data_IF_511656830160
#
_entry.id   IF_511656830160
#
_cell.length_a   1.000
_cell.length_b   1.000
_cell.length_c   1.000
_cell.angle_alpha   90.00
_cell.angle_beta   90.00
_cell.angle_gamma   90.00
#
_symmetry.space_group_name_H-M   'P 1'
#
loop_
_entity.id
_entity.type
_entity.pdbx_description
1 polymer ?
#
# COMPACT_ATOMS: atom_id res chain seq x y z
N UNK A 1 38.85 -50.14 50.17
CA UNK A 1 39.56 -48.84 49.12
C UNK A 1 38.69 -48.48 48.44
N UNK A 2 37.72 -47.48 48.52
CA UNK A 2 37.17 -46.89 47.45
C UNK A 2 38.35 -45.34 46.76
N UNK A 3 38.43 -45.55 45.54
CA UNK A 3 39.57 -44.13 44.86
C UNK A 3 38.08 -43.54 44.74
N UNK A 4 38.04 -42.22 45.71
CA UNK A 4 37.32 -40.82 44.84
C UNK A 4 38.07 -40.48 44.07
N UNK A 5 38.09 -41.13 42.54
CA UNK A 5 38.23 -40.27 41.29
C UNK A 5 37.29 -38.78 40.93
N UNK A 6 37.37 -37.69 41.50
CA UNK A 6 36.41 -36.81 41.36
C UNK A 6 37.08 -36.91 39.54
N UNK A 7 35.65 -36.26 39.05
CA UNK A 7 35.63 -35.99 37.56
C UNK A 7 36.23 -34.59 37.20
N UNK A 8 37.55 -34.43 36.07
CA UNK A 8 37.91 -33.39 35.92
C UNK A 8 37.02 -32.61 35.63
N UNK A 9 36.49 -31.25 36.43
CA UNK A 9 36.00 -29.88 36.02
C UNK A 9 35.55 -29.54 34.76
N UNK A 10 36.52 -30.28 33.79
CA UNK A 10 36.80 -29.80 32.51
C UNK A 10 36.08 -30.86 31.79
N UNK A 11 35.57 -32.04 31.92
CA UNK A 11 35.51 -33.18 31.01
C UNK A 11 33.59 -33.46 31.49
N UNK A 12 33.48 -32.35 32.88
CA UNK A 12 31.93 -32.18 32.73
C UNK A 12 31.48 -30.96 31.81
N UNK A 13 32.42 -29.77 31.89
CA UNK A 13 32.07 -28.86 31.34
C UNK A 13 31.92 -29.09 29.62
N UNK A 14 32.94 -29.99 28.92
CA UNK A 14 32.98 -30.48 27.76
C UNK A 14 31.60 -31.03 27.44
N UNK A 15 30.99 -31.89 28.31
CA UNK A 15 29.97 -32.56 27.93
C UNK A 15 28.62 -31.97 28.40
N UNK A 16 28.83 -30.58 28.66
CA UNK A 16 27.72 -30.03 28.64
C UNK A 16 27.29 -28.90 27.44
N UNK A 17 29.00 -28.35 26.83
CA UNK A 17 28.61 -27.97 25.76
C UNK A 17 28.57 -28.34 24.72
N UNK A 18 28.84 -29.92 24.68
CA UNK A 18 28.68 -30.93 23.47
C UNK A 18 26.75 -31.34 23.44
N UNK A 19 26.44 -31.57 24.92
CA UNK A 19 25.15 -31.66 24.80
C UNK A 19 24.40 -29.72 24.03
N UNK A 20 24.76 -28.72 24.50
CA UNK A 20 23.87 -27.79 24.10
C UNK A 20 24.44 -27.53 22.70
N UNK A 21 25.31 -27.95 21.66
CA UNK A 21 25.31 -28.21 20.44
C UNK A 21 25.12 -28.65 19.51
N UNK A 22 24.48 -29.70 20.49
CA UNK A 22 23.44 -30.95 19.43
C UNK A 22 21.78 -31.11 20.05
N UNK A 23 21.62 -30.14 21.48
CA UNK A 23 19.76 -29.98 21.35
C UNK A 23 19.49 -28.56 20.96
N UNK A 24 20.38 -27.84 20.71
CA UNK A 24 19.80 -26.44 19.98
C UNK A 24 20.22 -27.05 18.27
N UNK A 25 19.18 -27.53 17.65
CA UNK A 25 19.56 -27.19 16.19
C UNK A 25 20.13 -25.92 15.90
N UNK A 26 21.25 -25.39 15.42
CA UNK A 26 21.91 -25.27 14.56
C UNK A 26 21.46 -24.68 13.44
N UNK A 27 20.38 -25.33 12.79
CA UNK A 27 19.11 -24.87 12.12
C UNK A 27 18.73 -23.49 12.71
N UNK A 28 19.33 -22.82 12.38
CA UNK A 28 19.00 -21.24 11.78
C UNK A 28 18.06 -21.81 10.13
N UNK A 29 16.88 -22.57 10.46
CA UNK A 29 15.70 -22.01 9.55
C UNK A 29 15.95 -20.90 9.51
N UNK A 30 15.97 -19.72 8.75
CA UNK A 30 16.03 -18.48 8.69
C UNK A 30 14.55 -18.75 8.50
N UNK A 31 14.08 -18.02 10.19
CA UNK A 31 12.75 -17.75 10.09
C UNK A 31 12.11 -16.93 8.60
N UNK A 32 11.86 -17.62 7.88
CA UNK A 32 11.36 -16.73 6.65
C UNK A 32 11.08 -15.63 6.86
N UNK A 33 11.44 -14.49 6.64
CA UNK A 33 10.64 -13.04 7.35
C UNK A 33 9.42 -13.12 6.65
N UNK A 34 8.68 -13.05 7.83
CA UNK A 34 6.99 -12.75 7.56
C UNK A 34 6.99 -11.98 7.05
N UNK A 35 6.36 -12.72 5.64
CA UNK A 35 6.13 -11.80 4.37
C UNK A 35 4.82 -10.76 4.69
N UNK A 36 3.77 -11.08 4.83
CA UNK A 36 2.56 -10.74 5.82
C UNK A 36 3.23 -8.92 5.87
N UNK A 37 2.13 -8.22 4.91
CA UNK A 37 1.94 -6.73 5.10
C UNK A 37 1.52 -6.40 7.00
N UNK A 38 2.29 -5.85 7.46
CA UNK A 38 2.01 -5.40 8.69
C UNK A 38 1.01 -3.74 8.55
N UNK A 39 -0.07 -3.66 9.52
CA UNK A 39 -0.56 -2.13 9.67
C UNK A 39 0.43 -1.04 10.39
N UNK A 40 0.28 -0.17 10.70
CA UNK A 40 0.88 1.44 11.29
C UNK A 40 1.11 0.53 12.66
N UNK A 41 0.30 -0.03 13.34
CA UNK A 41 0.99 -0.77 14.89
C UNK A 41 1.45 -2.39 14.47
N UNK A 42 1.74 -3.02 13.56
CA UNK A 42 3.02 -4.16 13.36
C UNK A 42 1.54 -5.24 13.34
N UNK A 43 0.72 -4.97 13.50
CA UNK A 43 -0.51 -5.97 12.97
C UNK A 43 -0.60 -6.59 11.50
N UNK A 44 -0.87 -8.10 11.53
CA UNK A 44 -0.94 -8.33 10.13
C UNK A 44 -1.60 -7.49 8.99
N UNK A 45 -2.01 -7.39 7.94
CA UNK A 45 -2.99 -6.93 7.52
C UNK A 45 -3.91 -7.92 6.75
N UNK A 46 -5.16 -8.18 6.65
CA UNK A 46 -5.94 -8.96 6.37
C UNK A 46 -7.07 -8.11 5.16
N UNK A 47 -7.67 -9.55 4.01
CA UNK A 47 -8.68 -8.97 3.22
C UNK A 47 -9.61 -8.89 4.36
N UNK A 48 -11.13 -7.96 3.91
CA UNK A 48 -12.24 -8.35 4.06
C UNK A 48 -12.43 -7.12 5.45
N UNK A 49 -11.84 -6.43 5.35
CA UNK A 49 -11.37 -5.74 6.68
C UNK A 49 -11.39 -4.31 5.95
N UNK A 50 -11.88 -2.63 6.52
CA UNK A 50 -11.44 -2.05 6.46
C UNK A 50 -10.37 -1.37 6.84
N UNK A 51 -9.73 -0.25 6.01
CA UNK A 51 -8.94 0.35 6.90
C UNK A 51 -8.77 1.72 5.89
N UNK A 52 -7.38 2.74 6.58
CA UNK A 52 -7.51 4.38 6.16
C UNK A 52 -6.32 3.82 5.39
N UNK A 53 -6.29 3.94 3.75
CA UNK A 53 -5.04 3.85 2.88
C UNK A 53 -4.19 5.40 3.05
N UNK A 54 -3.10 5.25 3.70
CA UNK A 54 -2.22 6.86 4.02
C UNK A 54 -1.42 6.81 2.98
N UNK A 55 -1.11 7.99 1.94
CA UNK A 55 0.10 8.24 1.24
C UNK A 55 0.88 8.58 2.04
N UNK A 56 2.31 8.29 2.51
CA UNK A 56 3.62 8.45 3.18
C UNK A 56 3.82 9.73 2.50
N UNK A 57 3.69 10.09 1.01
CA UNK A 57 3.98 11.58 0.49
C UNK A 57 3.20 12.33 1.32
N UNK A 58 4.23 13.75 1.43
CA UNK A 58 3.83 14.92 2.08
C UNK A 58 3.50 16.07 0.78
N UNK A 59 2.24 16.07 0.15
CA UNK A 59 2.36 17.24 -0.58
C UNK A 59 2.26 18.71 0.09
N UNK A 60 3.32 19.05 0.53
CA UNK A 60 3.26 20.43 1.58
C UNK A 60 4.74 21.07 1.00
N UNK A 61 4.12 22.41 0.24
CA UNK A 61 4.73 23.29 0.22
C UNK A 61 6.43 24.04 0.97
N UNK A 62 7.48 24.19 0.27
CA UNK A 62 8.54 24.18 1.19
C UNK A 62 9.84 23.56 1.74
N UNK A 63 8.90 21.93 1.83
CA UNK A 63 9.52 21.00 2.50
C UNK A 63 10.39 20.72 0.79
N UNK A 64 11.23 20.07 1.27
CA UNK A 64 12.58 19.45 -0.23
C UNK A 64 12.03 18.33 -0.36
N UNK A 65 11.92 18.04 -1.92
CA UNK A 65 10.90 16.29 -1.94
C UNK A 65 12.37 15.56 -1.32
N UNK A 66 13.05 14.83 -1.13
CA UNK A 66 13.52 13.86 -0.21
C UNK A 66 13.41 14.14 1.20
N UNK A 67 12.45 15.21 1.82
CA UNK A 67 12.03 15.21 3.32
C UNK A 67 10.36 14.87 2.79
N UNK A 68 9.94 14.43 2.34
CA UNK A 68 8.54 14.49 1.79
C UNK A 68 8.00 13.20 2.27
N UNK A 69 8.69 12.16 2.84
CA UNK A 69 8.70 10.88 3.23
C UNK A 69 7.89 10.76 4.93
N UNK A 70 6.43 10.81 5.06
CA UNK A 70 5.81 10.99 6.56
C UNK A 70 6.43 9.42 6.91
N UNK A 71 7.09 9.87 8.67
CA UNK A 71 7.28 8.31 9.44
C UNK A 71 5.89 7.78 9.20
N UNK A 72 5.70 6.74 9.65
CA UNK A 72 4.60 5.66 9.64
C UNK A 72 4.04 6.06 10.83
N UNK A 73 2.73 6.65 10.35
CA UNK A 73 1.54 7.29 11.15
C UNK A 73 1.09 8.64 11.44
N UNK A 74 2.60 9.30 10.94
CA UNK A 74 2.35 10.20 10.96
C UNK A 74 1.34 11.10 10.03
N UNK A 75 1.41 10.61 8.91
CA UNK A 75 0.38 11.71 7.83
C UNK A 75 -0.98 10.90 8.26
N UNK A 76 -2.26 11.77 8.52
CA UNK A 76 -3.59 11.54 8.96
C UNK A 76 -4.48 11.67 7.49
N UNK A 77 -4.20 12.17 6.68
CA UNK A 77 -4.86 12.16 5.67
C UNK A 77 -4.27 11.22 4.75
N UNK A 78 -5.78 10.49 4.23
CA UNK A 78 -5.72 9.58 3.67
C UNK A 78 -6.93 9.48 2.63
N UNK A 79 -6.73 8.65 1.78
CA UNK A 79 -7.87 8.57 0.32
C UNK A 79 -8.97 8.62 0.78
N UNK A 80 -10.04 9.52 -0.05
CA UNK A 80 -11.29 9.51 -0.34
C UNK A 80 -12.37 9.27 -1.83
N UNK A 81 -12.97 9.71 -2.04
CA UNK A 81 -13.70 9.93 -3.32
C UNK A 81 -14.02 12.00 -3.43
N UNK A 82 -14.00 12.31 -4.90
CA UNK A 82 -14.92 13.15 -5.33
C UNK A 82 -15.90 13.09 -6.28
N UNK A 83 -17.04 13.00 -6.25
CA UNK A 83 -18.08 12.96 -7.96
C UNK A 83 -17.66 13.89 -8.68
N UNK A 84 -17.15 13.94 -10.34
CA UNK A 84 -16.59 14.54 -11.00
C UNK A 84 -17.18 13.96 -12.26
N UNK A 85 -18.26 14.84 -13.19
CA UNK A 85 -18.52 14.48 -14.72
C UNK A 85 -19.44 13.14 -14.13
N UNK A 86 -20.12 13.15 -13.42
CA UNK A 86 -21.06 11.68 -13.34
C UNK A 86 -20.16 10.51 -12.46
N UNK A 87 -18.39 10.78 -12.35
CA UNK A 87 -17.68 9.52 -11.94
C UNK A 87 -17.51 10.07 -10.87
N UNK A 88 -17.09 8.77 -9.87
CA UNK A 88 -16.20 8.97 -8.77
C UNK A 88 -14.71 8.91 -8.64
N UNK A 89 -14.30 9.98 -8.78
CA UNK A 89 -12.47 9.59 -8.51
C UNK A 89 -11.92 9.40 -7.23
N UNK A 90 -11.06 8.87 -7.19
CA UNK A 90 -10.16 8.07 -6.01
C UNK A 90 -9.62 10.26 -5.77
N UNK A 91 -9.46 10.89 -4.78
CA UNK A 91 -8.38 11.75 -4.33
C UNK A 91 -8.04 11.56 -2.71
N UNK A 92 -7.26 12.63 -2.49
CA UNK A 92 -6.97 12.94 -0.96
C UNK A 92 -6.55 14.48 -1.07
N UNK A 93 -7.49 15.09 -0.21
CA UNK A 93 -7.17 16.28 0.37
C UNK A 93 -5.98 16.57 1.14
N UNK A 94 -5.22 18.00 0.45
CA UNK A 94 -4.19 18.33 1.32
C UNK A 94 -4.44 18.67 3.03
N UNK A 95 -5.76 19.23 3.19
CA UNK A 95 -5.98 19.59 4.32
C UNK A 95 -6.89 18.79 4.99
N UNK A 96 -6.97 18.34 6.44
CA UNK A 96 -7.79 18.17 7.16
C UNK A 96 -9.73 18.44 7.05
N UNK A 97 -9.49 20.32 6.93
CA UNK A 97 -10.56 20.77 7.14
C UNK A 97 -11.22 20.18 5.43
N UNK A 98 -10.72 19.80 4.97
CA UNK A 98 -12.14 19.35 3.08
C UNK A 98 -12.74 17.63 3.66
N UNK A 99 -12.21 17.33 4.52
CA UNK A 99 -12.80 16.15 4.67
C UNK A 99 -14.13 16.46 6.17
N UNK A 100 -15.13 15.90 5.42
CA UNK A 100 -16.73 15.69 6.07
C UNK A 100 -16.40 14.91 7.28
N UNK A 101 -17.09 14.90 8.27
CA UNK A 101 -17.29 14.22 9.37
C UNK A 101 -17.39 12.81 9.43
N UNK A 102 -18.57 12.30 7.80
CA UNK A 102 -18.32 11.30 7.66
C UNK A 102 -17.22 10.28 7.04
N UNK A 103 -15.61 11.13 7.15
CA UNK A 103 -14.51 10.73 6.62
C UNK A 103 -13.41 10.98 7.79
N UNK A 104 -13.99 11.11 8.64
CA UNK A 104 -13.79 11.27 9.98
C UNK A 104 -13.55 9.88 10.99
N UNK A 105 -12.15 9.28 11.01
CA UNK A 105 -12.30 7.97 11.71
C UNK A 105 -11.54 8.02 12.98
N UNK A 106 -11.44 7.30 13.77
CA UNK A 106 -10.44 6.73 14.91
C UNK A 106 -9.95 5.46 14.65
N UNK A 107 -8.49 4.94 14.98
CA UNK A 107 -7.97 3.98 14.93
C UNK A 107 -8.80 3.20 16.07
N UNK A 108 -7.58 2.16 15.54
CA UNK A 108 -7.51 1.29 17.48
C UNK A 108 -7.09 1.79 18.75
N UNK A 109 -6.34 2.62 18.42
CA UNK A 109 -5.38 3.47 19.76
C UNK A 109 -6.48 5.22 20.10
N UNK A 110 -7.68 5.41 19.25
CA UNK A 110 -8.13 6.62 19.32
C UNK A 110 -7.90 7.38 19.02
N UNK A 111 -6.64 8.06 17.52
CA UNK A 111 -6.13 8.83 17.23
C UNK A 111 -7.04 9.45 15.68
N UNK A 112 -7.61 10.37 15.59
CA UNK A 112 -7.76 10.92 14.15
C UNK A 112 -6.72 10.49 13.15
N UNK A 113 -7.92 10.03 12.25
CA UNK A 113 -7.94 9.81 10.78
C UNK A 113 -8.41 10.61 9.86
N UNK A 114 -8.35 10.74 8.56
CA UNK A 114 -9.29 11.81 7.51
C UNK A 114 -9.01 10.61 6.13
N UNK A 115 -10.12 10.38 5.80
CA UNK A 115 -10.19 9.29 4.63
C UNK A 115 -11.46 8.77 5.03
N UNK A 116 -11.81 8.11 3.29
CA UNK A 116 -13.05 7.36 3.45
C UNK A 116 -12.53 5.44 4.01
N UNK A 117 -13.04 4.77 4.94
CA UNK A 117 -12.47 3.66 4.32
C UNK A 117 -12.52 2.71 3.04
N UNK A 118 -10.93 2.10 2.93
CA UNK A 118 -10.91 0.87 1.86
C UNK A 118 -10.90 -0.74 2.82
N UNK A 119 -11.65 -1.01 1.29
CA UNK A 119 -11.36 -2.54 1.63
C UNK A 119 -10.74 -3.14 0.69
N UNK A 120 -9.97 -4.52 1.32
CA UNK A 120 -9.27 -4.82 0.60
C UNK A 120 -10.02 -6.45 -0.17
N UNK A 121 -10.03 -7.53 -1.21
CA UNK A 121 -10.74 -7.90 -1.09
C UNK A 121 -9.79 -9.10 -2.31
N UNK A 122 -10.13 -10.54 -1.79
CA UNK A 122 -9.49 -11.90 -2.96
C UNK A 122 -10.22 -11.15 -4.64
N UNK A 123 -9.46 -10.97 -5.66
CA UNK A 123 -10.17 -11.11 -6.58
C UNK A 123 -11.07 -12.34 -6.96
N UNK A 124 -11.93 -12.35 -7.86
CA UNK A 124 -12.72 -13.66 -8.01
C UNK A 124 -11.91 -14.40 -8.29
N UNK A 125 -11.92 -15.81 -8.16
CA UNK A 125 -10.84 -17.18 -8.43
C UNK A 125 -9.98 -17.39 -7.91
N UNK A 126 -9.66 -16.59 -7.49
CA UNK A 126 -8.08 -17.15 -6.08
C UNK A 126 -8.34 -16.94 -5.04
N UNK A 127 -7.65 -17.95 -4.49
CA UNK A 127 -7.59 -18.61 -3.11
C UNK A 127 -6.76 -17.92 -2.23
N UNK A 128 -7.15 -17.12 -1.20
CA UNK A 128 -6.40 -16.51 -0.14
C UNK A 128 -6.36 -17.09 1.18
N UNK A 129 -5.28 -16.93 2.49
CA UNK A 129 -5.66 -17.91 3.42
C UNK A 129 -5.74 -16.15 4.22
N UNK A 130 -6.52 -14.92 3.91
CA UNK A 130 -7.03 -14.23 4.34
C UNK A 130 -5.45 -12.70 4.63
N UNK A 131 -4.33 -13.12 4.62
CA UNK A 131 -3.79 -12.27 4.93
C UNK A 131 -2.98 -11.74 3.19
N UNK A 132 -2.36 -10.45 3.64
CA UNK A 132 -1.93 -9.66 2.23
C UNK A 132 -0.41 -9.83 2.77
N UNK A 133 -0.01 -10.02 1.61
CA UNK A 133 1.30 -9.96 1.20
C UNK A 133 2.02 -9.61 -0.26
N UNK A 134 3.60 -9.52 0.11
CA UNK A 134 4.04 -8.90 -1.49
C UNK A 134 3.46 -9.87 -2.42
N UNK A 135 3.18 -9.41 -4.08
CA UNK A 135 2.55 -10.02 -5.19
C UNK A 135 1.18 -10.65 -4.79
N UNK A 136 0.55 -10.10 -3.62
CA UNK A 136 -0.70 -10.33 -3.57
C UNK A 136 -1.94 -9.74 -4.29
N UNK A 137 -2.34 -10.23 -5.09
CA UNK A 137 -3.34 -9.62 -5.86
C UNK A 137 -4.63 -9.32 -5.23
N UNK A 138 -5.58 -7.98 -5.46
CA UNK A 138 -6.41 -7.70 -4.55
C UNK A 138 -7.64 -6.89 -5.26
N UNK A 139 -8.36 -6.85 -5.32
CA UNK A 139 -9.53 -5.91 -5.81
C UNK A 139 -9.32 -4.46 -4.23
N UNK A 140 -9.68 -3.51 -4.93
CA UNK A 140 -9.76 -2.55 -3.64
C UNK A 140 -11.15 -1.67 -3.53
N UNK A 141 -11.74 -1.82 -2.63
CA UNK A 141 -13.40 -1.11 -2.91
C UNK A 141 -13.15 0.11 -1.55
N UNK A 142 -14.23 0.43 -1.77
CA UNK A 142 -15.09 2.04 -0.93
C UNK A 142 -16.34 2.21 -0.59
N UNK A 143 -16.97 2.18 0.23
CA UNK A 143 -18.32 3.08 0.47
C UNK A 143 -18.66 4.10 -0.16
N UNK A 144 -19.05 4.43 -1.22
CA UNK A 144 -19.55 5.55 -1.77
C UNK A 144 -20.80 6.41 -1.19
N UNK A 145 -20.60 7.09 -0.55
CA UNK A 145 -22.52 7.95 -0.44
C UNK A 145 -23.12 7.92 1.53
N UNK A 146 -21.68 8.32 2.00
CA UNK A 146 -22.43 8.53 3.68
C UNK A 146 -21.56 8.02 4.50
N UNK A 147 -21.68 8.86 6.00
CA UNK A 147 -20.83 8.09 7.08
C UNK A 147 -21.50 7.25 7.77
N UNK A 148 -22.23 6.24 7.33
CA UNK A 148 -22.86 4.91 7.82
C UNK A 148 -23.35 4.29 6.64
N UNK A 149 -21.89 3.66 5.79
CA UNK A 149 -22.43 2.61 4.76
C UNK A 149 -23.22 2.06 5.09
N UNK A 150 -23.62 0.91 6.30
CA UNK A 150 -24.76 0.29 6.59
C UNK A 150 -26.38 0.83 5.97
N UNK A 151 -26.55 1.63 5.76
CA UNK A 151 -27.46 2.71 5.49
C UNK A 151 -27.77 3.55 4.24
N UNK A 152 -26.93 3.26 3.28
CA UNK A 152 -27.27 3.85 2.11
C UNK A 152 -26.04 4.38 1.01
N UNK A 153 -24.77 4.01 1.36
CA UNK A 153 -23.73 3.67 0.53
C UNK A 153 -23.81 2.86 -0.67
N UNK A 154 -22.97 2.79 -1.71
CA UNK A 154 -22.94 2.02 -2.70
C UNK A 154 -21.64 1.41 -2.63
N UNK A 155 -21.32 0.49 -2.26
CA UNK A 155 -20.05 -0.17 -2.74
C UNK A 155 -19.71 -0.33 -4.15
N UNK A 156 -18.24 0.44 -4.20
CA UNK A 156 -17.73 0.88 -5.47
C UNK A 156 -16.40 0.09 -5.26
N UNK A 157 -15.77 -0.47 -6.34
CA UNK A 157 -14.10 -0.52 -6.81
C UNK A 157 -13.65 -0.08 -7.56
N UNK A 158 -12.30 -0.18 -7.35
CA UNK A 158 -11.07 0.92 -8.16
C UNK A 158 -11.31 0.14 -8.89
N UNK A 159 -11.54 1.39 -10.67
CA UNK A 159 -10.83 0.62 -11.63
C UNK A 159 -9.38 1.41 -12.29
N UNK A 160 -8.60 1.10 -12.28
CA UNK A 160 -7.31 1.45 -12.67
C UNK A 160 -7.02 1.00 -14.39
N UNK A 161 -7.22 1.81 -14.98
CA UNK A 161 -6.45 1.44 -16.30
C UNK A 161 -4.77 1.52 -16.45
N UNK A 162 -4.19 1.22 -17.28
CA UNK A 162 -2.44 0.70 -17.11
C UNK A 162 -1.58 2.38 -16.95
N UNK A 163 -2.38 3.06 -17.69
CA UNK A 163 -1.88 4.78 -17.53
C UNK A 163 -3.63 5.93 -17.74
N UNK A 164 -4.28 5.88 -16.51
CA UNK A 164 -4.77 6.95 -16.65
C UNK A 164 -5.31 7.40 -15.11
N UNK A 165 -6.35 8.14 -15.18
CA UNK A 165 -7.36 9.08 -14.02
C UNK A 165 -7.96 7.24 -13.32
N UNK A 166 -7.95 6.95 -12.30
CA UNK A 166 -8.29 6.20 -11.44
C UNK A 166 -9.66 6.46 -10.92
N UNK A 167 -11.02 5.45 -10.95
CA UNK A 167 -12.05 6.10 -10.46
C UNK A 167 -12.92 4.77 -9.53
N UNK A 168 -13.79 5.22 -8.84
CA UNK A 168 -14.48 3.75 -8.60
C UNK A 168 -16.17 3.77 -9.53
N UNK A 169 -15.79 2.34 -9.22
CA UNK A 169 -17.36 1.68 -10.06
C UNK A 169 -18.11 0.45 -9.25
N UNK A 170 -19.13 0.51 -9.36
CA UNK A 170 -19.94 -0.46 -9.19
C UNK A 170 -20.42 -2.34 -10.47
N UNK A 171 -20.20 -1.50 -11.33
CA UNK A 171 -19.88 -2.21 -12.68
C UNK A 171 -18.48 -3.48 -13.27
N UNK A 172 -17.68 -2.55 -12.35
CA UNK A 172 -16.50 -3.08 -12.69
C UNK A 172 -15.59 -3.11 -11.68
N UNK A 173 -14.01 -3.68 -12.01
CA UNK A 173 -13.18 -3.78 -10.45
C UNK A 173 -11.79 -4.58 -11.06
N UNK A 174 -11.05 -3.78 -11.04
CA UNK A 174 -9.47 -4.10 -11.33
C UNK A 174 -8.78 -4.98 -10.42
N UNK A 175 -7.77 -5.67 -10.76
CA UNK A 175 -7.25 -6.26 -10.14
C UNK A 175 -5.60 -5.54 -9.55
N UNK A 176 -5.10 -5.08 -8.36
CA UNK A 176 -4.07 -4.93 -8.46
C UNK A 176 -3.21 -5.56 -7.24
N UNK A 177 -2.07 -5.48 -7.93
CA UNK A 177 -0.93 -6.41 -7.08
C UNK A 177 -0.22 -5.54 -6.13
N UNK A 178 -0.18 -6.20 -5.37
CA UNK A 178 0.10 -5.91 -3.77
C UNK A 178 2.12 -5.33 -4.11
N UNK A 179 2.67 -4.66 -3.77
CA UNK A 179 3.95 -4.35 -3.84
C UNK A 179 4.68 -4.03 -2.31
N UNK A 180 5.49 -4.99 -1.56
CA UNK A 180 6.11 -4.46 -0.70
C UNK A 180 6.86 -3.55 -0.61
N UNK A 181 7.09 -2.53 -0.12
CA UNK A 181 8.64 -1.71 -0.28
C UNK A 181 9.74 -1.64 1.24
N UNK A 182 8.05 -2.17 2.62
CA UNK A 182 8.90 -2.45 3.77
C UNK A 182 7.19 -3.09 4.27
N UNK A 183 8.02 -3.51 5.42
CA UNK A 183 6.61 -4.70 6.06
C UNK A 183 5.72 -3.79 6.56
N UNK A 184 5.39 -2.36 6.32
CA UNK A 184 4.44 -1.40 7.02
C UNK A 184 4.42 -0.69 5.49
N UNK A 185 4.02 -0.71 4.44
CA UNK A 185 4.75 0.41 3.39
C UNK A 185 4.40 -0.24 2.02
N UNK A 186 3.47 -0.04 1.33
CA UNK A 186 3.06 -1.09 0.07
C UNK A 186 3.23 0.13 -1.28
N UNK A 187 2.80 -0.49 -2.07
CA UNK A 187 2.54 -0.13 -3.45
C UNK A 187 1.05 -0.85 -3.81
N UNK A 188 0.36 -0.44 -4.86
CA UNK A 188 -0.15 -0.71 -5.54
C UNK A 188 -0.09 -0.94 -7.26
N UNK A 189 0.13 -2.48 -7.90
CA UNK A 189 1.16 -1.88 -9.12
C UNK A 189 -0.92 -2.09 -9.81
N UNK A 190 -0.89 -1.15 -10.74
CA UNK A 190 -1.93 -0.94 -11.57
C UNK A 190 -2.16 -1.85 -13.29
N UNK A 191 -0.99 -2.02 -13.30
CA UNK A 191 -1.11 -3.13 -14.79
C UNK A 191 0.73 -2.51 -15.50
N UNK A 192 0.66 -2.42 -16.73
CA UNK A 192 2.20 -1.67 -17.44
C UNK A 192 1.31 -1.26 -18.61
N UNK A 193 2.07 -0.67 -18.77
CA UNK A 193 2.02 0.36 -20.05
C UNK A 193 3.24 0.72 -20.73
N UNK A 194 2.90 1.16 -22.23
CA UNK A 194 4.21 1.81 -22.73
C UNK A 194 4.39 3.46 -22.59
N UNK A 195 5.36 3.97 -22.59
CA UNK A 195 5.86 5.08 -23.28
C UNK A 195 6.43 5.77 -24.16
N UNK A 196 5.81 5.61 -24.83
CA UNK A 196 6.24 6.08 -26.75
C UNK A 196 6.59 6.99 -26.94
N UNK A 197 7.68 7.67 -27.35
CA UNK A 197 8.50 8.62 -28.07
C UNK A 197 9.09 8.91 -29.05
N UNK A 198 8.87 10.09 -30.02
CA UNK A 198 9.43 10.08 -31.55
C UNK A 198 10.85 10.43 -30.66
N UNK A 199 11.88 10.34 -32.08
CA UNK A 199 13.26 10.54 -32.42
C UNK A 199 13.86 12.00 -31.55
N UNK A 200 12.55 12.76 -31.24
CA UNK A 200 13.10 14.08 -30.49
C UNK A 200 12.57 13.83 -29.23
N UNK A 201 12.53 12.94 -28.45
CA UNK A 201 11.91 12.32 -27.34
C UNK A 201 10.87 12.85 -27.27
N UNK A 202 9.73 13.68 -27.71
CA UNK A 202 8.81 14.47 -28.04
C UNK A 202 7.18 12.85 -27.56
N UNK A 203 6.31 12.89 -26.32
CA UNK A 203 5.72 11.82 -26.86
C UNK A 203 4.36 11.37 -27.95
N UNK A 204 4.18 10.32 -27.89
CA UNK A 204 3.64 10.17 -29.77
C UNK A 204 2.93 8.74 -29.61
N UNK A 205 2.76 8.44 -31.25
CA UNK A 205 1.79 7.26 -31.18
C UNK A 205 2.50 5.66 -31.71
N UNK A 206 2.06 4.35 -31.71
CA UNK A 206 3.09 3.31 -31.84
C UNK A 206 3.98 3.78 -33.44
N UNK A 207 3.37 4.64 -34.59
CA UNK A 207 3.97 4.37 -35.54
C UNK A 207 4.95 5.26 -36.04
N UNK A 208 5.15 5.96 -34.78
CA UNK A 208 6.30 7.35 -34.75
C UNK A 208 7.51 7.14 -33.79
N UNK A 209 7.22 6.01 -33.25
CA UNK A 209 7.55 5.48 -31.74
C UNK A 209 9.00 5.27 -32.20
N UNK A 210 10.12 5.90 -31.65
CA UNK A 210 10.96 5.28 -31.71
C UNK A 210 11.30 4.60 -30.30
N UNK A 211 12.17 3.32 -31.07
CA UNK A 211 13.00 2.53 -29.67
C UNK A 211 13.57 2.29 -29.13
N UNK A 212 14.65 3.63 -29.26
CA UNK A 212 15.82 4.34 -28.70
C UNK A 212 15.25 5.39 -27.34
N UNK A 213 14.18 6.14 -27.76
CA UNK A 213 13.57 6.61 -26.77
C UNK A 213 12.46 6.36 -25.82
N UNK A 214 11.86 5.34 -26.66
CA UNK A 214 10.96 4.81 -26.09
C UNK A 214 10.61 4.07 -25.00
N UNK A 215 10.33 3.93 -23.73
CA UNK A 215 10.30 2.84 -23.10
C UNK A 215 8.77 1.45 -23.15
N UNK A 216 8.85 0.59 -22.79
CA UNK A 216 7.70 -0.78 -22.63
C UNK A 216 7.80 -1.50 -21.50
N UNK A 217 6.22 -1.63 -21.69
CA UNK A 217 5.96 -2.41 -20.25
C UNK A 217 6.80 -2.24 -18.69
N UNK A 218 6.52 -0.74 -19.10
CA UNK A 218 6.88 0.10 -17.84
C UNK A 218 5.72 -0.27 -17.03
N UNK A 219 6.18 -0.54 -15.44
CA UNK A 219 4.98 -0.87 -14.27
C UNK A 219 4.65 0.13 -14.40
N UNK A 220 3.37 0.14 -13.95
CA UNK A 220 2.47 1.34 -13.11
C UNK A 220 1.54 1.24 -11.96
N UNK A 221 1.79 1.97 -10.99
CA UNK A 221 1.27 1.75 -9.50
C UNK A 221 0.24 2.91 -9.59
N UNK A 222 -0.53 2.88 -8.56
CA UNK A 222 -1.36 3.58 -7.62
C UNK A 222 -1.15 4.77 -7.05
N UNK A 223 -1.54 5.97 -7.59
CA UNK A 223 -0.79 7.40 -7.39
C UNK A 223 -1.31 7.98 -7.05
N UNK A 224 -1.11 9.56 -6.28
CA UNK A 224 -2.24 10.42 -6.06
C UNK A 224 -1.35 11.52 -6.47
N UNK A 225 -1.51 12.29 -7.68
CA UNK A 225 -0.71 13.60 -7.86
C UNK A 225 -1.73 15.11 -7.76
N UNK A 226 -0.92 15.91 -8.04
CA UNK A 226 -1.53 17.06 -7.88
C UNK A 226 -1.73 17.40 -9.69
N UNK A 227 -3.19 17.88 -10.31
CA UNK A 227 -3.67 17.91 -11.55
C UNK A 227 -3.25 19.25 -11.96
N UNK A 228 -1.91 19.03 -13.39
CA UNK A 228 -1.45 20.50 -13.62
C UNK A 228 -2.38 21.08 -14.43
N UNK A 229 -3.90 20.83 -14.69
CA UNK A 229 -4.95 21.49 -15.55
C UNK A 229 -5.01 22.67 -15.11
N UNK A 230 -4.88 23.79 -16.48
CA UNK A 230 -5.02 25.52 -15.32
C UNK A 230 -6.39 25.55 -14.27
N UNK A 231 -7.30 25.14 -14.57
CA UNK A 231 -8.26 24.91 -13.36
C UNK A 231 -8.52 23.98 -12.12
N UNK A 232 -7.76 22.98 -12.11
CA UNK A 232 -7.66 21.95 -11.47
C UNK A 232 -7.70 22.42 -9.81
N UNK A 233 -8.65 22.59 -8.86
CA UNK A 233 -8.62 22.20 -7.71
C UNK A 233 -7.27 21.38 -6.52
N UNK A 234 -6.33 22.57 -6.97
CA UNK A 234 -5.06 22.37 -5.79
C UNK A 234 -4.74 21.68 -4.61
N UNK A 235 -6.17 22.04 -3.81
CA UNK A 235 -6.30 21.52 -2.84
C UNK A 235 -6.08 19.73 -2.25
N UNK A 236 -6.38 19.43 -3.45
CA UNK A 236 -6.29 17.97 -3.40
C UNK A 236 -5.59 17.28 -4.31
N UNK A 237 -5.07 15.87 -4.16
CA UNK A 237 -4.75 15.27 -5.23
C UNK A 237 -5.36 13.91 -6.03
N UNK A 238 -4.80 14.05 -7.09
CA UNK A 238 -6.14 12.84 -7.77
C UNK A 238 -5.21 11.19 -7.81
N UNK A 239 -6.30 10.37 -8.01
CA UNK A 239 -5.80 8.78 -8.41
C UNK A 239 -5.28 8.80 -9.74
N UNK A 240 -4.21 8.12 -10.03
CA UNK A 240 -3.68 8.01 -11.35
C UNK A 240 -2.73 7.03 -11.14
N UNK A 241 -2.97 5.67 -12.38
CA UNK A 241 -1.87 5.11 -12.47
C UNK A 241 -0.68 6.04 -13.04
N UNK A 242 0.40 5.85 -12.54
CA UNK A 242 1.66 6.24 -13.66
C UNK A 242 3.40 5.25 -13.07
N UNK A 243 4.39 5.31 -13.74
CA UNK A 243 5.38 4.68 -13.26
C UNK A 243 5.71 4.52 -11.90
N UNK A 244 6.30 3.70 -11.34
CA UNK A 244 6.75 3.92 -10.27
C UNK A 244 7.72 4.98 -9.99
N UNK A 245 7.40 5.56 -9.04
CA UNK A 245 7.94 7.25 -9.32
C UNK A 245 8.47 7.86 -7.46
N UNK A 246 7.57 7.50 -7.11
CA UNK A 246 7.91 7.54 -5.07
C UNK A 246 7.21 6.95 -4.56
N UNK A 247 7.11 6.85 -3.06
CA UNK A 247 6.84 6.29 -1.76
C UNK A 247 5.61 5.44 -2.05
N UNK A 248 5.32 4.83 -0.87
CA UNK A 248 3.68 3.87 -0.97
C UNK A 248 3.09 4.31 -0.06
N UNK A 249 2.28 3.63 0.50
CA UNK A 249 1.06 3.98 1.71
C UNK A 249 1.12 2.55 2.37
N UNK A 250 0.84 3.21 3.52
CA UNK A 250 0.32 2.53 4.79
C UNK A 250 -1.03 2.37 5.56
N UNK A 251 -1.32 1.38 6.00
CA UNK A 251 -2.58 0.63 6.29
C UNK A 251 -3.20 1.62 7.90
N UNK A 252 -4.30 2.10 7.82
CA UNK A 252 -4.39 2.58 9.51
C UNK A 252 -5.65 1.83 10.03
N UNK A 253 -5.73 0.90 10.85
CA UNK A 253 -6.87 0.31 10.97
C UNK A 253 -7.74 0.97 11.67
N UNK A 254 -9.02 0.85 11.58
CA UNK A 254 -10.12 1.74 11.78
C UNK A 254 -10.87 1.03 12.98
N UNK A 255 -11.67 2.02 13.79
CA UNK A 255 -12.43 0.77 14.98
C UNK A 255 -14.00 0.73 14.78
#
# INVERSE_FOLDING_TARGET
MLMNRKLPILTFLLLLFSLIITVFPTNSAYAAEDDRILDIYGDPITINKDYILVDKYLWVTGIPFEKRVAPVGQNRLGVTYEKFAGWHYVIQYKNSSYYGDAERHKDTKGNEYYGTPINFEAPSGVESDGYIRNNTPITMSMWIGGPNADAGGTKKYVNAGNRSWIYFSDQSKSTLTVKKKNSKEIDLITGKTDYLRDKLGRPTDWYNADPQQSSYGVITTFQLETSEQPFANQDKLWGISAPEDYVGYELVPVQ
#
